data_IF_057506056139
#
_entry.id   IF_057506056139
#
_cell.length_a   1.000
_cell.length_b   1.000
_cell.length_c   1.000
_cell.angle_alpha   90.00
_cell.angle_beta   90.00
_cell.angle_gamma   90.00
#
_symmetry.space_group_name_H-M   'P 1'
#
loop_
_entity.id
_entity.type
_entity.pdbx_description
1 polymer ?
#
# COMPACT_ATOMS: atom_id res chain seq x y z
N UNK A 1 5.67 27.78 25.64
CA UNK A 1 7.02 28.26 26.11
C UNK A 1 7.33 29.46 24.63
N UNK A 2 6.82 29.82 23.59
CA UNK A 2 6.97 30.32 22.39
C UNK A 2 6.53 31.35 22.54
N UNK A 3 5.04 31.87 23.68
CA UNK A 3 4.82 32.88 24.25
C UNK A 3 6.08 33.68 24.99
N UNK A 4 6.33 33.12 26.29
CA UNK A 4 7.49 33.27 27.05
C UNK A 4 8.86 34.01 25.89
N UNK A 5 9.39 33.03 25.24
CA UNK A 5 10.39 33.44 24.03
C UNK A 5 10.15 35.03 23.40
N UNK A 6 8.59 34.79 22.93
CA UNK A 6 8.18 36.30 21.95
C UNK A 6 8.50 37.77 22.88
N UNK A 7 8.04 37.29 24.22
CA UNK A 7 8.16 37.98 25.13
C UNK A 7 9.40 38.92 26.18
N UNK A 8 10.26 37.66 25.60
CA UNK A 8 12.06 37.69 26.33
C UNK A 8 12.90 38.31 25.38
N UNK A 9 12.39 37.89 24.34
CA UNK A 9 13.51 38.05 23.07
C UNK A 9 12.57 38.89 21.66
N UNK A 10 11.95 40.31 21.65
CA UNK A 10 10.60 40.59 20.41
C UNK A 10 11.58 41.15 19.62
N UNK A 11 12.88 41.45 19.68
CA UNK A 11 13.39 41.76 18.52
C UNK A 11 14.70 41.08 17.91
N UNK A 12 14.45 39.86 18.21
CA UNK A 12 15.52 38.29 17.45
C UNK A 12 15.21 38.40 16.71
N UNK A 13 15.74 38.31 15.34
CA UNK A 13 15.58 37.89 14.16
C UNK A 13 14.63 36.61 13.65
N UNK A 14 14.84 35.60 15.27
CA UNK A 14 13.65 34.36 14.56
C UNK A 14 12.76 34.22 15.64
N UNK A 15 12.30 35.50 16.15
CA UNK A 15 11.14 35.24 16.77
C UNK A 15 10.06 35.47 15.85
N UNK A 16 10.05 35.93 14.58
CA UNK A 16 8.69 35.43 13.40
C UNK A 16 8.67 33.82 13.28
N UNK A 17 9.33 33.39 13.66
CA UNK A 17 9.32 31.88 13.53
C UNK A 17 8.48 31.16 14.49
N UNK A 18 8.98 32.00 15.96
CA UNK A 18 8.04 31.61 16.94
C UNK A 18 6.62 32.44 16.90
N UNK A 19 6.20 33.12 16.27
CA UNK A 19 4.95 34.16 16.32
C UNK A 19 4.56 33.24 15.16
N UNK A 20 5.20 32.55 14.42
CA UNK A 20 4.25 31.87 13.35
C UNK A 20 3.89 30.12 13.69
N UNK A 21 4.80 29.61 14.20
CA UNK A 21 4.16 28.71 15.17
C UNK A 21 3.24 28.73 16.09
N UNK A 22 3.01 30.01 16.73
CA UNK A 22 2.02 30.10 17.88
C UNK A 22 0.62 30.65 17.08
N UNK A 23 1.19 31.01 16.08
CA UNK A 23 -0.28 31.44 15.27
C UNK A 23 -1.08 29.87 14.44
N UNK A 24 -0.31 29.05 14.00
CA UNK A 24 -0.35 27.84 13.49
C UNK A 24 -1.35 26.98 15.28
N UNK A 25 -0.54 26.82 16.21
CA UNK A 25 -0.98 26.51 17.16
C UNK A 25 -2.62 26.67 17.26
N UNK A 26 -2.63 28.49 17.44
CA UNK A 26 -4.03 28.68 17.65
C UNK A 26 -4.83 28.67 16.61
N UNK A 27 -4.75 28.64 15.65
CA UNK A 27 -5.23 28.36 14.52
C UNK A 27 -6.20 27.23 14.39
N UNK A 28 -8.08 26.97 14.08
CA UNK A 28 -8.87 26.32 14.08
C UNK A 28 -8.45 25.33 13.20
N UNK A 29 -8.58 24.05 13.27
CA UNK A 29 -8.53 23.13 12.51
C UNK A 29 -9.20 22.00 12.63
N UNK A 30 -10.13 21.50 11.30
CA UNK A 30 -11.20 20.90 11.11
C UNK A 30 -10.65 19.86 10.38
N UNK A 31 -11.02 18.24 10.29
CA UNK A 31 -10.75 17.36 9.41
C UNK A 31 -11.47 16.06 9.80
N UNK A 32 -11.96 15.29 8.65
CA UNK A 32 -12.77 14.16 8.39
C UNK A 32 -12.18 12.86 7.83
N UNK A 33 -12.16 12.53 8.54
CA UNK A 33 -11.39 10.58 7.73
C UNK A 33 -12.51 9.66 7.59
N UNK A 34 -13.63 9.23 6.52
CA UNK A 34 -13.88 8.47 6.75
C UNK A 34 -13.80 7.30 5.60
N UNK A 35 -14.33 5.64 5.60
CA UNK A 35 -14.29 5.11 3.95
C UNK A 35 -14.72 5.50 3.02
N UNK A 36 -14.01 5.22 2.01
CA UNK A 36 -14.51 5.62 0.61
C UNK A 36 -16.43 4.66 0.46
N UNK A 37 -16.05 3.33 1.02
CA UNK A 37 -16.79 3.07 0.67
C UNK A 37 -17.33 1.89 2.35
N UNK A 38 -18.61 2.28 2.27
CA UNK A 38 -19.28 0.79 3.06
C UNK A 38 -19.77 -0.39 3.00
N UNK A 39 -20.32 -1.41 3.93
CA UNK A 39 -21.40 -2.00 3.76
C UNK A 39 -22.70 -1.07 4.20
N UNK A 40 -23.88 -0.97 3.71
CA UNK A 40 -25.43 -1.00 3.81
C UNK A 40 -25.60 -1.10 5.28
N UNK A 41 -26.38 -0.60 5.94
CA UNK A 41 -26.97 -1.12 7.28
C UNK A 41 -25.64 -1.32 8.50
N UNK A 42 -24.59 -0.67 8.10
CA UNK A 42 -23.68 -0.91 9.30
C UNK A 42 -23.62 0.33 9.86
N UNK A 43 -23.04 0.73 11.17
CA UNK A 43 -22.49 1.96 11.83
C UNK A 43 -20.95 2.16 11.51
N UNK A 44 -21.26 3.20 10.57
CA UNK A 44 -20.03 3.78 10.35
C UNK A 44 -19.16 4.59 11.62
N UNK A 45 -17.82 4.39 11.73
CA UNK A 45 -16.59 4.80 12.12
C UNK A 45 -15.71 6.19 11.51
N UNK A 46 -16.55 7.20 11.59
CA UNK A 46 -15.80 8.42 11.56
C UNK A 46 -14.87 8.87 12.62
N UNK A 47 -13.40 9.78 11.52
CA UNK A 47 -12.61 10.11 12.92
C UNK A 47 -12.74 11.34 12.46
N UNK A 48 -13.06 12.22 13.30
CA UNK A 48 -13.06 13.76 13.39
C UNK A 48 -11.57 14.12 14.07
N UNK A 49 -10.58 14.98 13.40
CA UNK A 49 -9.45 15.83 14.03
C UNK A 49 -10.10 17.01 14.22
N UNK A 50 -10.28 17.88 15.36
CA UNK A 50 -9.85 18.60 15.98
C UNK A 50 -9.03 19.76 16.53
N UNK A 51 -8.65 21.01 16.19
CA UNK A 51 -8.00 21.73 17.20
C UNK A 51 -9.06 23.28 17.21
N UNK A 52 -8.45 23.59 18.32
CA UNK A 52 -8.73 25.34 18.90
C UNK A 52 -10.32 25.34 18.84
N UNK A 53 -11.14 24.18 19.07
CA UNK A 53 -12.87 24.46 18.10
C UNK A 53 -13.83 23.78 19.55
N UNK A 54 -14.80 24.32 19.73
CA UNK A 54 -15.28 24.46 20.88
C UNK A 54 -16.59 23.49 20.32
N UNK A 55 -16.86 23.48 19.38
CA UNK A 55 -17.53 21.99 19.05
C UNK A 55 -17.77 22.07 17.11
N UNK A 56 -18.32 20.64 16.42
CA UNK A 56 -18.05 21.09 15.04
C UNK A 56 -19.86 20.42 14.80
N UNK A 57 -20.46 20.56 14.06
CA UNK A 57 -21.63 20.31 13.32
C UNK A 57 -21.51 18.97 11.79
N UNK A 58 -21.93 17.74 11.91
CA UNK A 58 -21.92 16.80 11.09
C UNK A 58 -23.32 16.86 10.48
N UNK A 59 -23.25 17.10 9.34
CA UNK A 59 -24.53 17.01 8.34
C UNK A 59 -24.09 15.40 7.17
N UNK A 60 -25.33 14.79 7.35
CA UNK A 60 -25.52 13.81 5.99
C UNK A 60 -26.40 13.91 5.26
N UNK A 61 -26.22 14.11 4.36
CA UNK A 61 -27.35 14.28 2.79
C UNK A 61 -26.77 13.16 1.85
N UNK A 62 -27.81 12.57 1.44
CA UNK A 62 -28.58 11.20 0.51
C UNK A 62 -28.80 12.16 -0.69
N UNK A 63 -28.12 11.33 -1.57
CA UNK A 63 -27.74 11.95 -3.33
C UNK A 63 -28.72 10.62 -4.17
N UNK A 64 -29.53 11.11 -4.51
CA UNK A 64 -30.70 10.27 -5.11
C UNK A 64 -30.21 10.29 -6.76
N UNK A 65 -28.81 10.27 -7.51
CA UNK A 65 -28.21 10.61 -8.44
C UNK A 65 -27.35 9.54 -8.64
N UNK A 66 -26.58 9.09 -10.05
CA UNK A 66 -26.06 7.91 -10.18
C UNK A 66 -24.66 8.54 -9.80
N UNK A 67 -23.79 7.94 -9.24
CA UNK A 67 -22.25 8.68 -8.71
C UNK A 67 -21.72 9.00 -10.02
N UNK A 68 -21.19 8.59 -11.27
CA UNK A 68 -21.00 9.68 -12.23
C UNK A 68 -21.90 10.57 -12.94
N UNK A 69 -22.98 10.95 -12.68
CA UNK A 69 -23.91 11.71 -12.66
C UNK A 69 -23.48 13.19 -11.79
N UNK A 70 -23.18 12.85 -10.83
CA UNK A 70 -23.03 13.71 -9.87
C UNK A 70 -21.93 14.35 -9.68
N UNK A 71 -20.77 13.22 -9.67
CA UNK A 71 -19.04 13.86 -10.22
C UNK A 71 -19.35 15.01 -11.00
N UNK A 72 -19.95 15.16 -12.01
CA UNK A 72 -20.02 16.68 -13.23
C UNK A 72 -20.96 17.47 -12.77
N UNK A 73 -21.34 17.60 -12.00
CA UNK A 73 -22.02 18.49 -11.19
C UNK A 73 -21.60 19.82 -10.55
N UNK A 74 -22.01 20.65 -10.93
CA UNK A 74 -21.38 22.05 -10.23
C UNK A 74 -21.60 22.01 -8.82
N UNK A 75 -21.18 22.90 -7.65
CA UNK A 75 -21.50 22.65 -6.68
C UNK A 75 -22.96 23.27 -6.43
N UNK A 76 -23.46 24.10 -7.13
CA UNK A 76 -24.86 24.50 -6.81
C UNK A 76 -25.93 23.57 -7.22
N UNK A 77 -25.68 22.76 -8.28
CA UNK A 77 -26.26 21.41 -8.46
C UNK A 77 -26.52 20.69 -7.65
N UNK A 78 -24.82 20.03 -7.08
CA UNK A 78 -24.77 18.95 -6.15
C UNK A 78 -25.60 18.99 -4.65
N UNK A 79 -25.57 20.72 -4.38
CA UNK A 79 -26.27 21.27 -3.16
C UNK A 79 -28.27 21.29 -3.86
N UNK A 80 -28.21 20.74 -4.92
CA UNK A 80 -30.03 20.73 -5.15
C UNK A 80 -29.92 19.63 -5.13
N UNK A 81 -29.07 18.47 -5.39
CA UNK A 81 -29.59 17.13 -5.76
C UNK A 81 -29.45 16.10 -4.47
N UNK A 82 -29.30 16.68 -3.06
CA UNK A 82 -28.91 16.74 -1.82
C UNK A 82 -30.31 16.66 -0.88
N UNK A 83 -30.73 15.33 -0.02
CA UNK A 83 -31.28 15.12 0.96
C UNK A 83 -30.68 14.95 2.26
N UNK A 84 -31.00 16.24 3.12
CA UNK A 84 -30.44 15.85 4.70
C UNK A 84 -31.40 14.85 5.13
N UNK A 85 -30.45 13.72 5.84
CA UNK A 85 -30.80 12.64 6.28
C UNK A 85 -30.39 12.28 7.90
N UNK A 86 -29.45 12.92 7.87
CA UNK A 86 -28.65 13.01 9.53
C UNK A 86 -28.38 14.30 9.92
N UNK A 87 -28.90 15.25 10.90
CA UNK A 87 -27.58 15.96 11.83
C UNK A 87 -27.04 16.09 13.39
N UNK A 88 -25.60 16.31 13.46
CA UNK A 88 -25.69 16.17 15.03
C UNK A 88 -24.76 17.30 15.12
N UNK A 89 -24.95 17.74 16.52
CA UNK A 89 -23.76 18.73 17.34
C UNK A 89 -22.50 17.91 18.33
N UNK A 90 -21.42 18.23 17.81
CA UNK A 90 -20.83 17.77 18.75
C UNK A 90 -20.19 18.94 19.62
N UNK A 91 -20.06 18.50 20.85
CA UNK A 91 -19.10 19.40 21.59
C UNK A 91 -17.81 19.13 21.58
N UNK A 92 -16.82 19.90 21.68
CA UNK A 92 -15.57 19.96 21.36
C UNK A 92 -14.66 20.68 22.73
N UNK A 93 -13.60 19.23 22.96
CA UNK A 93 -12.41 20.38 23.79
C UNK A 93 -11.61 21.53 23.29
N UNK A 94 -11.62 22.51 23.30
CA UNK A 94 -10.27 23.08 22.78
C UNK A 94 -8.89 22.57 23.18
N UNK A 95 -8.05 22.95 22.39
CA UNK A 95 -6.89 22.13 22.61
C UNK A 95 -5.66 22.75 21.54
N UNK A 96 -5.23 23.24 21.84
CA UNK A 96 -3.81 23.52 21.00
C UNK A 96 -2.83 22.04 20.27
N UNK A 97 -3.50 21.38 20.58
CA UNK A 97 -2.97 20.03 19.83
C UNK A 97 -4.02 19.36 19.19
N UNK A 98 -3.55 18.91 18.61
CA UNK A 98 -5.26 18.55 17.72
C UNK A 98 -5.58 17.03 18.35
N UNK A 99 -7.05 16.68 17.71
CA UNK A 99 -7.17 15.40 19.27
C UNK A 99 -8.43 15.11 17.86
N UNK A 100 -8.02 13.64 18.37
CA UNK A 100 -8.96 12.74 17.62
C UNK A 100 -10.12 12.18 18.22
N UNK A 101 -11.31 12.30 17.74
CA UNK A 101 -12.90 11.98 18.26
C UNK A 101 -13.44 10.66 17.04
N UNK A 102 -13.47 9.70 17.73
CA UNK A 102 -14.42 8.75 17.06
C UNK A 102 -15.74 8.79 16.47
N UNK A 103 -16.62 8.86 16.10
CA UNK A 103 -18.01 9.54 15.82
C UNK A 103 -18.77 8.18 14.99
N UNK A 104 -19.86 7.72 15.35
CA UNK A 104 -20.11 6.59 15.18
C UNK A 104 -21.64 6.87 14.56
N UNK A 105 -22.07 6.77 13.43
CA UNK A 105 -23.07 6.74 12.70
C UNK A 105 -23.79 6.29 11.92
N UNK A 106 -24.94 5.99 12.04
CA UNK A 106 -25.89 4.81 11.10
C UNK A 106 -25.94 5.09 9.69
N UNK A 107 -25.89 4.51 8.54
CA UNK A 107 -25.99 4.55 7.20
C UNK A 107 -27.16 3.16 6.74
N UNK A 108 -28.72 3.22 7.16
CA UNK A 108 -29.54 2.05 7.01
C UNK A 108 -29.35 1.51 5.59
N UNK A 109 -29.03 2.56 4.42
CA UNK A 109 -29.17 2.26 3.26
C UNK A 109 -27.96 2.06 2.01
N UNK A 110 -28.25 1.34 1.24
CA UNK A 110 -27.55 1.46 -0.14
C UNK A 110 -27.95 2.88 -1.00
N UNK A 111 -26.57 3.27 -1.31
CA UNK A 111 -26.26 4.21 -1.67
C UNK A 111 -25.64 5.25 -1.99
N UNK A 112 -25.64 6.69 -2.56
CA UNK A 112 -24.41 7.68 -2.27
C UNK A 112 -24.92 8.71 -1.49
N UNK A 113 -23.75 8.63 -0.40
CA UNK A 113 -23.91 9.91 0.69
C UNK A 113 -22.80 11.29 0.56
N UNK A 114 -22.96 12.36 0.78
CA UNK A 114 -22.35 13.43 1.18
C UNK A 114 -22.06 13.60 2.86
N UNK A 115 -21.22 13.79 3.09
CA UNK A 115 -20.73 13.87 4.61
C UNK A 115 -20.04 14.96 4.81
N UNK A 116 -20.69 15.63 4.85
CA UNK A 116 -20.29 17.61 5.36
C UNK A 116 -20.41 17.91 7.15
N UNK A 117 -18.52 18.62 7.36
CA UNK A 117 -18.78 18.72 8.89
C UNK A 117 -17.63 20.00 8.93
N UNK A 118 -18.56 20.95 9.54
CA UNK A 118 -18.54 22.77 9.81
C UNK A 118 -18.40 22.77 11.00
N UNK A 119 -17.65 24.31 11.33
CA UNK A 119 -18.64 24.96 12.79
C UNK A 119 -18.79 26.23 12.22
N UNK A 120 -19.50 27.03 13.10
CA UNK A 120 -20.57 28.38 12.91
C UNK A 120 -19.21 29.40 13.09
N UNK A 121 -19.87 30.51 11.82
CA UNK A 121 -18.33 31.36 12.21
C UNK A 121 -17.23 30.88 11.44
N UNK A 122 -16.77 29.53 10.76
CA UNK A 122 -15.79 29.15 10.12
C UNK A 122 -15.84 29.34 8.85
N UNK A 123 -14.89 29.66 8.24
CA UNK A 123 -14.20 29.21 7.13
C UNK A 123 -13.82 28.12 6.57
N UNK A 124 -14.15 27.05 7.83
CA UNK A 124 -13.61 25.49 7.97
C UNK A 124 -15.03 24.50 7.95
N UNK A 125 -15.28 24.44 6.66
CA UNK A 125 -15.91 23.23 6.37
C UNK A 125 -15.29 21.92 5.36
N UNK A 126 -15.65 20.89 5.61
CA UNK A 126 -14.76 19.63 5.05
C UNK A 126 -15.63 18.87 4.39
N UNK A 127 -16.17 18.32 3.56
CA UNK A 127 -16.95 17.36 2.43
C UNK A 127 -16.51 16.35 2.06
N UNK A 128 -17.29 15.16 1.90
CA UNK A 128 -16.51 14.26 1.44
C UNK A 128 -17.62 12.88 1.03
N UNK A 129 -17.59 12.34 -0.27
CA UNK A 129 -18.46 11.55 -0.60
C UNK A 129 -18.24 10.04 -0.24
N UNK A 130 -19.44 9.59 -0.01
CA UNK A 130 -19.01 7.73 0.27
C UNK A 130 -20.43 7.00 -0.31
N UNK A 131 -19.88 6.38 -0.85
CA UNK A 131 -20.45 4.82 -1.22
C UNK A 131 -21.11 4.02 0.00
N UNK A 132 -22.48 3.64 0.50
CA UNK A 132 -23.13 2.25 0.73
C UNK A 132 -23.28 1.42 0.35
N UNK A 133 -22.54 0.54 -0.02
CA UNK A 133 -22.83 -0.70 -1.18
C UNK A 133 -22.47 -2.14 -0.19
N UNK A 134 -23.40 -3.06 -1.21
CA UNK A 134 -22.91 -4.56 -0.80
C UNK A 134 -21.93 -5.12 -1.81
N UNK A 135 -22.00 -4.20 -3.11
CA UNK A 135 -21.34 -5.03 -3.93
C UNK A 135 -19.57 -4.87 -4.02
N UNK A 136 -19.02 -5.67 -4.28
CA UNK A 136 -17.84 -5.87 -4.55
C UNK A 136 -17.03 -6.19 -5.07
N UNK A 137 -16.25 -5.42 -6.27
CA UNK A 137 -15.75 -6.26 -7.84
C UNK A 137 -14.33 -5.97 -8.06
N UNK A 138 -13.93 -7.07 -8.80
CA UNK A 138 -12.75 -7.29 -9.22
C UNK A 138 -12.61 -7.22 -10.92
N UNK A 139 -11.84 -6.61 -11.54
CA UNK A 139 -11.50 -7.07 -13.26
C UNK A 139 -10.12 -7.65 -12.95
N UNK A 140 -10.12 -9.12 -13.75
CA UNK A 140 -8.51 -9.38 -14.49
C UNK A 140 -8.16 -8.83 -16.07
N UNK A 141 -7.48 -8.65 -16.22
CA UNK A 141 -7.15 -7.97 -17.59
C UNK A 141 -6.10 -8.86 -18.26
N UNK A 142 -6.31 -9.35 -19.32
CA UNK A 142 -5.51 -9.88 -20.30
C UNK A 142 -4.99 -8.90 -21.79
N UNK A 143 -4.45 -9.03 -22.55
CA UNK A 143 -4.80 -8.12 -23.49
C UNK A 143 -6.00 -7.53 -24.46
N UNK A 144 -6.55 -8.42 -24.69
CA UNK A 144 -7.97 -8.89 -25.06
C UNK A 144 -9.26 -9.11 -24.75
N UNK A 145 -9.08 -9.50 -23.37
CA UNK A 145 -10.16 -9.37 -22.49
C UNK A 145 -9.92 -9.48 -21.08
N UNK A 146 -11.19 -8.59 -20.92
CA UNK A 146 -11.87 -8.50 -19.33
C UNK A 146 -12.06 -9.27 -18.69
N UNK A 147 -12.31 -9.73 -17.32
CA UNK A 147 -12.90 -10.63 -16.89
C UNK A 147 -13.56 -9.91 -15.67
N UNK A 148 -14.94 -9.75 -15.53
CA UNK A 148 -15.17 -9.04 -14.40
C UNK A 148 -15.68 -10.13 -13.30
N UNK A 149 -15.84 -9.60 -11.96
CA UNK A 149 -16.03 -10.41 -11.07
C UNK A 149 -16.81 -9.96 -9.80
N UNK A 150 -17.79 -9.61 -9.79
CA UNK A 150 -18.85 -9.21 -8.57
C UNK A 150 -19.31 -10.36 -7.56
N UNK A 151 -18.94 -9.82 -6.18
CA UNK A 151 -19.36 -10.56 -5.05
C UNK A 151 -19.82 -9.76 -3.87
N UNK A 152 -21.17 -10.15 -2.91
CA UNK A 152 -20.86 -9.63 -1.84
C UNK A 152 -19.99 -9.82 -0.90
N UNK A 153 -19.61 -8.38 -0.20
CA UNK A 153 -18.41 -7.81 0.11
C UNK A 153 -18.16 -8.57 1.87
N UNK A 154 -18.85 -8.35 2.54
CA UNK A 154 -18.85 -9.43 3.28
C UNK A 154 -18.72 -11.07 3.58
N UNK A 155 -19.90 -11.74 2.45
CA UNK A 155 -19.98 -13.28 2.43
C UNK A 155 -19.06 -13.97 1.73
N UNK A 156 -19.03 -13.38 0.32
CA UNK A 156 -18.18 -13.49 -0.56
C UNK A 156 -19.02 -14.65 -1.41
N UNK A 157 -20.25 -13.99 -1.68
CA UNK A 157 -20.91 -15.11 -2.47
C UNK A 157 -21.50 -14.63 -3.81
N UNK A 158 -21.35 -14.88 -5.30
CA UNK A 158 -20.99 -14.34 -6.09
C UNK A 158 -22.65 -13.49 -6.33
N UNK A 159 -22.38 -12.25 -6.93
CA UNK A 159 -23.86 -11.45 -7.45
C UNK A 159 -23.85 -12.00 -8.91
N UNK A 160 -25.08 -12.71 -9.40
CA UNK A 160 -25.54 -12.92 -10.68
C UNK A 160 -26.66 -11.26 -10.99
N UNK A 161 -26.26 -10.94 -12.35
CA UNK A 161 -27.17 -10.06 -12.92
C UNK A 161 -27.09 -8.58 -12.32
N UNK A 162 -25.47 -8.50 -11.56
CA UNK A 162 -25.12 -7.42 -11.37
C UNK A 162 -24.49 -6.40 -13.17
N UNK A 163 -25.06 -5.01 -13.41
CA UNK A 163 -24.59 -4.43 -14.14
C UNK A 163 -23.31 -3.59 -14.25
N UNK A 164 -22.59 -4.16 -15.23
CA UNK A 164 -21.32 -3.35 -14.94
C UNK A 164 -21.02 -2.55 -16.06
N UNK A 165 -21.20 -1.40 -15.75
CA UNK A 165 -21.15 -0.33 -16.73
C UNK A 165 -19.71 0.15 -17.38
N UNK A 166 -19.00 0.41 -18.61
CA UNK A 166 -18.21 0.31 -18.72
C UNK A 166 -18.11 1.93 -19.56
N UNK A 167 -16.70 2.81 -18.95
CA UNK A 167 -16.82 3.97 -19.26
C UNK A 167 -15.48 4.05 -20.04
N UNK A 168 -15.70 5.29 -20.90
CA UNK A 168 -14.29 6.12 -20.88
C UNK A 168 -14.05 7.09 -20.49
N UNK A 169 -13.17 7.69 -19.40
CA UNK A 169 -12.68 9.04 -18.90
C UNK A 169 -12.74 9.92 -19.73
N UNK A 170 -13.25 11.25 -19.93
CA UNK A 170 -13.68 12.13 -20.76
C UNK A 170 -13.82 13.56 -19.34
N UNK A 171 -12.47 14.50 -19.44
CA UNK A 171 -12.78 15.26 -18.28
C UNK A 171 -13.55 16.39 -18.93
N UNK A 172 -13.94 16.84 -17.69
CA UNK A 172 -14.32 16.41 -16.04
C UNK A 172 -15.59 15.05 -16.00
N UNK A 173 -15.69 14.42 -17.09
CA UNK A 173 -16.20 13.23 -16.79
C UNK A 173 -16.01 12.10 -17.21
N UNK A 174 -17.64 11.17 -17.75
CA UNK A 174 -17.36 9.78 -18.03
C UNK A 174 -18.14 9.44 -19.47
N UNK A 175 -17.79 9.40 -20.62
CA UNK A 175 -18.68 8.54 -21.69
C UNK A 175 -18.96 7.13 -21.41
N UNK A 176 -20.66 6.61 -21.41
CA UNK A 176 -20.53 5.12 -21.70
C UNK A 176 -20.51 4.71 -22.89
N UNK A 177 -19.78 3.29 -22.65
CA UNK A 177 -19.09 2.69 -23.56
C UNK A 177 -20.26 1.57 -24.12
N UNK A 178 -20.31 0.92 -23.00
CA UNK A 178 -20.96 -0.32 -22.99
C UNK A 178 -21.88 -0.88 -22.06
N UNK A 179 -22.68 -1.69 -21.26
CA UNK A 179 -23.17 -2.30 -20.49
C UNK A 179 -22.89 -4.15 -20.20
N UNK A 180 -22.37 -4.67 -19.13
CA UNK A 180 -22.38 -5.83 -19.26
C UNK A 180 -23.53 -6.69 -18.27
N UNK A 181 -23.63 -7.60 -18.01
CA UNK A 181 -24.45 -8.54 -17.21
C UNK A 181 -23.51 -9.62 -16.16
N UNK A 182 -23.53 -10.05 -14.56
CA UNK A 182 -22.82 -11.33 -14.49
C UNK A 182 -23.36 -12.65 -14.70
N UNK A 183 -23.03 -13.37 -14.86
CA UNK A 183 -23.58 -14.43 -14.98
C UNK A 183 -23.94 -14.80 -13.66
N UNK A 184 -24.38 -16.12 -13.81
CA UNK A 184 -24.86 -17.32 -12.20
C UNK A 184 -23.73 -17.26 -11.17
N UNK A 185 -22.29 -17.20 -11.81
CA UNK A 185 -20.78 -17.37 -11.09
C UNK A 185 -20.43 -15.31 -10.57
N UNK A 186 -21.32 -14.65 -10.63
CA UNK A 186 -20.99 -13.49 -10.79
C UNK A 186 -20.15 -12.76 -11.89
N UNK A 187 -19.68 -13.43 -13.08
CA UNK A 187 -18.91 -13.53 -13.63
C UNK A 187 -19.45 -12.76 -15.07
N UNK A 188 -18.33 -11.57 -15.82
CA UNK A 188 -18.73 -10.98 -17.15
C UNK A 188 -17.71 -10.86 -17.34
N UNK A 189 -17.71 -10.87 -19.22
CA UNK A 189 -16.44 -10.93 -20.05
C UNK A 189 -16.78 -9.50 -21.01
N UNK A 190 -15.44 -8.89 -21.18
CA UNK A 190 -15.42 -7.85 -22.37
C UNK A 190 -14.14 -8.46 -23.24
N UNK A 191 -14.55 -8.28 -24.51
CA UNK A 191 -13.43 -8.48 -25.23
C UNK A 191 -12.73 -6.98 -26.04
N UNK A 192 -12.62 -6.21 -25.07
CA UNK A 192 -12.45 -4.58 -25.82
C UNK A 192 -10.57 -4.71 -26.07
N UNK A 193 -10.55 -3.98 -26.66
CA UNK A 193 -8.98 -3.69 -26.50
C UNK A 193 -8.60 -2.75 -25.93
N UNK A 194 -7.76 -2.75 -24.76
CA UNK A 194 -7.38 -1.88 -24.00
C UNK A 194 -6.29 -1.06 -24.33
N UNK A 195 -5.70 -1.44 -25.97
CA UNK A 195 -4.50 -0.71 -26.29
C UNK A 195 -4.36 0.64 -26.39
N UNK A 196 -5.53 1.33 -26.53
CA UNK A 196 -5.59 2.65 -27.33
C UNK A 196 -6.55 3.60 -26.44
N UNK A 197 -6.96 2.98 -25.31
CA UNK A 197 -7.91 4.22 -24.33
C UNK A 197 -7.51 3.66 -22.68
N UNK A 198 -7.91 4.54 -22.48
CA UNK A 198 -7.85 4.77 -20.50
C UNK A 198 -9.92 4.01 -20.19
N UNK A 199 -10.05 3.20 -19.80
CA UNK A 199 -11.09 2.60 -18.77
C UNK A 199 -11.41 3.08 -17.78
N UNK A 200 -12.70 3.17 -17.51
CA UNK A 200 -13.00 2.64 -16.09
C UNK A 200 -14.35 1.69 -16.12
N UNK A 201 -14.90 1.14 -14.74
CA UNK A 201 -16.28 0.47 -14.94
C UNK A 201 -16.86 1.03 -13.77
N UNK A 202 -18.08 0.83 -13.29
CA UNK A 202 -19.01 0.73 -12.17
C UNK A 202 -19.82 -0.74 -12.02
N UNK A 203 -20.07 -0.90 -11.25
CA UNK A 203 -20.70 -1.72 -10.78
C UNK A 203 -22.13 -1.83 -9.75
N UNK A 204 -23.18 -1.83 -10.62
CA UNK A 204 -24.72 -1.56 -10.11
C UNK A 204 -25.46 -2.56 -10.02
N UNK A 205 -26.51 -2.39 -9.49
CA UNK A 205 -27.62 -3.62 -9.18
C UNK A 205 -29.03 -2.78 -8.38
N UNK A 206 -30.23 -2.94 -8.45
CA UNK A 206 -31.38 -2.25 -7.97
C UNK A 206 -31.33 -2.17 -6.78
N UNK A 207 -30.88 -2.97 -5.97
CA UNK A 207 -30.45 -2.78 -4.42
C UNK A 207 -29.80 -1.94 -4.01
N UNK A 208 -28.53 -1.91 -4.87
CA UNK A 208 -27.09 -0.82 -4.92
C UNK A 208 -26.79 -0.08 -6.00
N UNK A 209 -27.77 0.84 -6.65
CA UNK A 209 -27.78 1.68 -7.52
C UNK A 209 -26.65 2.31 -7.89
N UNK A 210 -25.65 2.73 -6.60
CA UNK A 210 -24.60 3.54 -6.87
C UNK A 210 -23.24 2.39 -6.79
N UNK A 211 -22.18 2.93 -7.00
CA UNK A 211 -20.83 1.72 -6.88
C UNK A 211 -19.68 3.01 -7.28
N UNK A 212 -18.62 2.39 -6.64
CA UNK A 212 -17.10 3.37 -7.14
C UNK A 212 -17.14 3.54 -8.87
N UNK A 213 -16.56 4.08 -9.21
CA UNK A 213 -15.95 4.12 -10.64
C UNK A 213 -15.15 3.81 -10.56
N UNK A 214 -14.42 2.59 -10.62
CA UNK A 214 -13.05 1.78 -10.72
C UNK A 214 -12.07 2.27 -12.03
N UNK A 215 -10.70 2.64 -12.25
CA UNK A 215 -9.90 2.94 -13.32
C UNK A 215 -9.56 1.33 -13.84
N UNK A 216 -9.64 0.61 -14.79
CA UNK A 216 -9.34 -0.78 -15.21
C UNK A 216 -7.53 -0.68 -15.95
N UNK A 217 -6.65 -0.31 -14.75
CA UNK A 217 -5.07 -0.28 -15.10
C UNK A 217 -4.70 -1.85 -16.32
N UNK A 218 -4.17 -0.98 -17.27
CA UNK A 218 -3.35 -2.13 -18.15
C UNK A 218 -1.89 -2.81 -17.62
N UNK A 219 -2.24 -4.13 -17.28
CA UNK A 219 -0.79 -4.60 -17.42
C UNK A 219 0.12 -4.34 -18.43
N UNK A 220 0.91 -3.35 -18.06
CA UNK A 220 2.01 -3.01 -18.74
C UNK A 220 2.73 -4.52 -19.39
N UNK A 221 2.16 -5.51 -20.07
CA UNK A 221 3.01 -6.85 -20.75
C UNK A 221 4.17 -6.19 -22.29
N UNK A 222 4.84 -6.38 -22.01
CA UNK A 222 5.88 -5.99 -22.87
C UNK A 222 5.58 -6.77 -24.17
N UNK A 223 5.51 -5.94 -25.35
CA UNK A 223 5.01 -6.46 -26.27
C UNK A 223 5.96 -7.78 -27.06
N UNK A 224 7.28 -7.23 -26.52
CA UNK A 224 8.35 -8.25 -26.97
C UNK A 224 8.71 -9.53 -26.10
N UNK A 225 9.03 -10.38 -26.45
CA UNK A 225 9.68 -11.32 -26.13
C UNK A 225 10.55 -11.64 -24.97
N UNK A 226 11.00 -11.45 -23.28
CA UNK A 226 11.73 -11.09 -22.41
C UNK A 226 12.24 -12.60 -22.37
N UNK A 227 13.51 -12.60 -22.61
CA UNK A 227 14.24 -13.65 -21.41
C UNK A 227 14.47 -12.88 -20.33
N UNK A 228 14.21 -14.03 -19.04
CA UNK A 228 14.79 -14.26 -17.63
C UNK A 228 15.54 -15.48 -17.30
N UNK A 229 16.48 -15.21 -16.35
CA UNK A 229 17.01 -16.07 -15.95
C UNK A 229 17.30 -16.03 -14.37
N UNK A 230 16.73 -17.01 -13.12
CA UNK A 230 16.73 -17.55 -12.24
C UNK A 230 18.02 -17.99 -11.72
N UNK A 231 18.97 -17.30 -11.36
CA UNK A 231 20.01 -18.30 -10.15
C UNK A 231 20.29 -18.38 -8.85
N UNK A 232 19.78 -19.54 -8.72
CA UNK A 232 19.83 -20.02 -6.82
C UNK A 232 20.93 -21.12 -6.85
N UNK A 233 21.41 -20.61 -5.51
CA UNK A 233 22.84 -20.91 -4.77
C UNK A 233 22.20 -21.87 -3.68
N UNK A 234 23.34 -22.70 -3.36
CA UNK A 234 22.98 -24.16 -2.69
C UNK A 234 22.70 -23.37 -1.08
N UNK A 235 23.57 -22.44 -0.62
CA UNK A 235 23.62 -21.74 0.48
C UNK A 235 23.64 -19.71 -0.35
N UNK A 236 23.41 -19.38 0.98
CA UNK A 236 23.41 -17.38 1.17
C UNK A 236 24.66 -17.00 1.37
N UNK A 237 25.29 -17.81 2.90
CA UNK A 237 26.68 -17.51 3.12
C UNK A 237 27.48 -18.60 3.07
N UNK A 238 28.91 -18.53 2.87
CA UNK A 238 30.21 -19.42 2.46
C UNK A 238 31.52 -18.78 3.24
N UNK A 239 32.11 -19.57 3.38
CA UNK A 239 33.70 -19.33 3.62
C UNK A 239 34.81 -19.69 2.61
N UNK A 240 35.84 -18.40 2.53
CA UNK A 240 37.07 -18.36 1.78
C UNK A 240 37.17 -20.06 2.00
N UNK A 241 37.71 -20.65 0.40
CA UNK A 241 37.71 -22.26 0.66
C UNK A 241 36.43 -22.89 -0.17
N UNK A 242 35.61 -22.65 0.05
CA UNK A 242 34.54 -23.23 0.11
C UNK A 242 34.01 -23.38 -1.72
N UNK A 243 33.01 -24.50 -1.81
CA UNK A 243 32.61 -24.52 -3.48
C UNK A 243 31.04 -24.01 -3.28
N UNK A 244 30.75 -23.02 -4.07
CA UNK A 244 29.60 -22.55 -4.32
C UNK A 244 28.74 -23.32 -5.51
N UNK A 245 27.87 -24.11 -5.08
CA UNK A 245 26.78 -25.14 -5.89
C UNK A 245 25.80 -23.72 -6.62
N UNK A 246 25.43 -23.88 -7.69
CA UNK A 246 24.83 -23.42 -8.59
C UNK A 246 23.59 -23.62 -9.43
N UNK A 247 22.17 -23.50 -9.60
CA UNK A 247 21.15 -23.63 -10.55
C UNK A 247 20.81 -22.21 -11.07
N UNK A 248 20.65 -22.76 -12.59
CA UNK A 248 20.14 -21.60 -13.16
C UNK A 248 18.65 -21.82 -14.03
N UNK A 249 17.77 -21.52 -14.30
CA UNK A 249 16.43 -21.25 -15.00
C UNK A 249 16.50 -20.56 -15.76
N UNK A 250 16.45 -20.95 -17.11
CA UNK A 250 16.22 -19.84 -18.21
C UNK A 250 14.50 -19.92 -18.94
N UNK A 251 14.11 -19.02 -18.95
CA UNK A 251 12.53 -18.68 -19.47
C UNK A 251 12.40 -17.54 -20.68
N UNK A 252 11.51 -17.68 -21.46
CA UNK A 252 11.20 -16.87 -22.12
C UNK A 252 9.83 -16.58 -21.58
N UNK A 253 9.35 -15.34 -21.64
CA UNK A 253 7.64 -14.93 -21.62
C UNK A 253 7.35 -13.81 -23.03
N UNK A 254 6.29 -14.51 -23.27
CA UNK A 254 5.87 -13.43 -24.36
C UNK A 254 3.88 -13.23 -23.69
N UNK A 255 3.91 -12.37 -24.18
CA UNK A 255 2.28 -11.74 -24.03
C UNK A 255 1.33 -13.31 -23.70
N UNK A 256 1.52 -14.39 -24.53
CA UNK A 256 0.64 -15.18 -24.32
C UNK A 256 0.71 -16.40 -24.09
N UNK A 257 2.49 -16.57 -23.30
CA UNK A 257 3.09 -17.85 -23.29
C UNK A 257 4.41 -18.07 -22.46
N UNK A 258 4.66 -18.90 -21.48
CA UNK A 258 5.43 -19.31 -21.28
C UNK A 258 6.48 -20.63 -21.33
N UNK A 259 7.49 -20.01 -21.87
CA UNK A 259 8.37 -21.38 -22.31
C UNK A 259 9.76 -21.47 -21.94
N UNK A 260 10.35 -22.77 -21.76
CA UNK A 260 11.89 -22.84 -21.18
C UNK A 260 12.47 -22.78 -22.24
N UNK A 261 13.70 -21.83 -21.85
CA UNK A 261 14.47 -21.85 -23.34
C UNK A 261 16.15 -22.97 -23.15
N UNK A 262 15.60 -24.62 -24.00
CA UNK A 262 16.36 -25.91 -24.02
C UNK A 262 17.21 -25.28 -24.95
N UNK A 263 18.95 -25.90 -24.63
CA UNK A 263 19.72 -26.01 -25.91
C UNK A 263 20.70 -24.62 -26.03
N UNK A 264 20.57 -23.95 -25.15
CA UNK A 264 20.87 -22.59 -25.01
C UNK A 264 22.34 -22.70 -24.44
N UNK A 265 23.26 -21.80 -24.85
CA UNK A 265 24.62 -21.85 -23.64
C UNK A 265 24.44 -19.77 -23.58
N UNK A 266 24.82 -20.41 -21.87
CA UNK A 266 25.21 -19.47 -21.20
C UNK A 266 26.39 -18.84 -20.49
N UNK A 267 27.51 -17.90 -20.62
CA UNK A 267 28.16 -17.59 -19.65
C UNK A 267 27.87 -17.40 -18.35
N UNK A 268 28.13 -17.67 -17.35
CA UNK A 268 28.09 -17.41 -15.96
C UNK A 268 29.55 -17.14 -15.17
N UNK A 269 29.64 -15.74 -15.11
CA UNK A 269 30.81 -15.16 -14.36
C UNK A 269 30.63 -14.91 -13.22
N UNK A 270 31.42 -15.08 -11.83
CA UNK A 270 31.89 -14.87 -10.31
C UNK A 270 32.45 -14.27 -10.33
N UNK A 271 31.71 -13.01 -9.27
CA UNK A 271 32.21 -12.08 -8.99
C UNK A 271 32.80 -11.50 -7.78
N UNK A 272 34.12 -11.51 -7.66
CA UNK A 272 34.38 -10.79 -5.59
C UNK A 272 33.61 -9.47 -5.55
N UNK A 273 34.04 -9.26 -3.95
CA UNK A 273 33.04 -8.23 -3.65
C UNK A 273 33.82 -6.55 -4.03
N UNK A 274 34.46 -6.42 -4.48
CA UNK A 274 35.00 -5.34 -5.30
C UNK A 274 34.46 -5.32 -7.03
N UNK A 275 33.59 -6.34 -7.43
CA UNK A 275 32.76 -6.70 -8.60
C UNK A 275 34.26 -6.73 -9.89
N UNK A 276 35.13 -7.25 -9.23
CA UNK A 276 36.23 -7.96 -10.02
C UNK A 276 36.09 -9.82 -10.34
N UNK A 277 35.74 -9.88 -11.55
CA UNK A 277 35.31 -11.33 -12.49
C UNK A 277 36.45 -12.36 -11.67
N UNK A 278 36.58 -13.32 -11.28
CA UNK A 278 37.15 -14.17 -10.58
C UNK A 278 37.14 -15.72 -11.07
N UNK A 279 36.09 -15.91 -11.59
CA UNK A 279 35.93 -17.28 -12.42
C UNK A 279 34.78 -17.24 -13.02
N UNK A 280 34.67 -18.02 -14.56
CA UNK A 280 33.81 -18.06 -15.28
C UNK A 280 33.40 -19.22 -15.88
N UNK A 281 32.10 -19.52 -16.48
CA UNK A 281 32.31 -20.91 -17.01
C UNK A 281 30.73 -20.75 -17.87
N UNK A 282 30.98 -21.48 -19.27
CA UNK A 282 29.99 -21.50 -19.61
C UNK A 282 29.21 -23.22 -19.60
N UNK A 283 28.20 -23.34 -19.77
CA UNK A 283 26.77 -23.89 -19.32
C UNK A 283 25.79 -24.20 -20.40
N UNK A 284 25.13 -25.30 -20.48
CA UNK A 284 24.10 -25.26 -21.42
C UNK A 284 22.75 -25.88 -20.88
N UNK A 285 21.66 -25.47 -20.91
CA UNK A 285 20.56 -25.59 -20.40
C UNK A 285 20.06 -26.77 -20.99
N UNK A 286 19.10 -27.27 -20.33
CA UNK A 286 18.54 -28.85 -20.44
C UNK A 286 17.24 -28.92 -21.52
N UNK A 287 16.29 -29.11 -21.50
CA UNK A 287 14.55 -29.18 -21.88
C UNK A 287 13.91 -28.91 -20.94
N UNK A 288 13.95 -28.64 -19.61
CA UNK A 288 13.56 -27.66 -18.90
C UNK A 288 14.10 -26.14 -18.75
N UNK A 289 14.89 -25.65 -19.29
CA UNK A 289 15.62 -24.38 -19.31
C UNK A 289 16.99 -24.60 -18.36
N UNK A 290 17.04 -25.37 -17.34
CA UNK A 290 18.21 -25.49 -16.42
C UNK A 290 19.13 -26.32 -16.62
N UNK A 291 20.19 -25.35 -15.94
CA UNK A 291 21.12 -25.84 -15.95
C UNK A 291 21.84 -25.43 -14.17
N UNK A 292 23.27 -26.12 -14.68
CA UNK A 292 24.01 -26.16 -12.92
C UNK A 292 25.39 -25.74 -13.26
N UNK A 293 26.30 -25.51 -12.28
CA UNK A 293 27.47 -25.73 -12.21
C UNK A 293 27.75 -25.00 -10.74
N UNK A 294 29.60 -25.09 -10.50
CA UNK A 294 29.71 -24.77 -9.05
C UNK A 294 31.34 -23.89 -9.64
N UNK A 295 31.70 -22.84 -8.32
CA UNK A 295 32.52 -22.25 -8.50
C UNK A 295 33.47 -22.69 -6.76
N UNK A 296 34.96 -22.53 -7.04
CA UNK A 296 35.48 -22.59 -5.53
C UNK A 296 35.36 -20.97 -5.24
N UNK A 297 35.55 -20.44 -4.23
CA UNK A 297 35.65 -19.50 -3.46
C UNK A 297 37.46 -19.37 -3.18
N UNK A 298 37.95 -18.12 -3.75
CA UNK A 298 39.46 -18.63 -3.44
C UNK A 298 39.44 -18.41 -1.84
N UNK A 299 40.88 -19.05 -1.26
CA UNK A 299 40.80 -19.61 -0.24
C UNK A 299 41.43 -18.31 0.66
N UNK A 300 42.21 -17.30 -0.33
CA UNK A 300 42.63 -15.92 0.48
C UNK A 300 41.94 -14.94 -0.35
N UNK A 301 40.65 -14.55 0.41
CA UNK A 301 40.10 -13.27 -0.77
C UNK A 301 39.15 -12.43 0.22
N UNK A 302 39.07 -11.41 0.07
CA UNK A 302 38.57 -10.60 1.28
C UNK A 302 36.54 -10.88 1.14
N UNK A 303 36.45 -10.98 2.27
CA UNK A 303 34.74 -11.10 2.71
C UNK A 303 33.67 -10.18 1.69
N UNK A 304 33.23 -10.06 2.06
CA UNK A 304 32.15 -9.92 1.64
C UNK A 304 31.17 -9.92 0.63
N UNK A 305 29.97 -9.54 -0.36
CA UNK A 305 29.09 -9.85 -1.41
C UNK A 305 29.81 -9.97 -2.76
N UNK A 306 29.68 -11.39 -2.90
CA UNK A 306 29.88 -11.90 -4.39
C UNK A 306 28.96 -12.09 -5.48
N UNK A 307 28.98 -11.88 -6.43
CA UNK A 307 27.92 -12.29 -7.24
C UNK A 307 28.01 -13.37 -8.59
N UNK A 308 27.18 -14.45 -8.22
CA UNK A 308 27.25 -14.93 -9.64
C UNK A 308 25.88 -14.26 -10.52
N UNK A 309 26.75 -14.02 -12.28
CA UNK A 309 25.91 -13.14 -12.97
C UNK A 309 25.92 -13.34 -14.40
N UNK A 310 24.70 -13.73 -15.03
CA UNK A 310 24.78 -14.03 -16.33
C UNK A 310 24.06 -12.56 -16.65
N UNK A 311 23.91 -12.67 -18.92
CA UNK A 311 23.49 -11.74 -19.38
C UNK A 311 21.92 -11.30 -18.99
N UNK A 312 20.99 -12.45 -18.18
CA UNK A 312 19.77 -11.95 -17.85
C UNK A 312 18.95 -12.56 -16.57
N UNK A 313 20.33 -12.64 -15.57
CA UNK A 313 19.80 -12.86 -14.24
C UNK A 313 21.33 -12.65 -13.33
N UNK A 314 21.19 -12.44 -11.95
CA UNK A 314 22.09 -12.55 -11.33
C UNK A 314 21.28 -13.11 -9.59
N UNK A 315 22.58 -13.54 -8.89
CA UNK A 315 21.74 -13.72 -7.65
C UNK A 315 23.69 -13.20 -6.78
N UNK A 316 22.99 -13.04 -5.19
CA UNK A 316 24.79 -12.49 -4.72
C UNK A 316 24.63 -13.62 -3.47
N UNK A 317 25.82 -14.08 -2.85
CA UNK A 317 26.10 -14.34 -1.79
C UNK A 317 26.95 -13.88 -0.66
N UNK A 318 27.14 -14.19 0.29
CA UNK A 318 27.36 -13.56 1.48
C UNK A 318 29.15 -14.70 1.65
N UNK A 319 30.41 -14.13 1.56
CA UNK A 319 31.85 -14.51 1.56
C UNK A 319 32.49 -13.95 3.01
N UNK A 320 32.17 -14.44 4.13
CA UNK A 320 32.60 -14.47 5.63
C UNK A 320 33.24 -15.52 6.13
N UNK A 321 34.15 -15.06 7.09
CA UNK A 321 34.42 -16.14 8.35
C UNK A 321 33.65 -16.21 9.16
N UNK A 322 32.21 -16.47 9.29
CA UNK A 322 31.44 -16.50 10.45
C UNK A 322 31.40 -17.58 11.23
N UNK A 323 31.11 -17.35 12.73
CA UNK A 323 31.18 -18.33 13.37
C UNK A 323 29.93 -19.12 13.29
N UNK A 324 29.60 -20.19 13.51
CA UNK A 324 28.19 -20.69 14.29
C UNK A 324 27.62 -20.11 15.64
N UNK A 325 26.65 -19.56 15.41
CA UNK A 325 26.01 -18.76 16.51
C UNK A 325 25.70 -20.04 17.52
N UNK A 326 26.05 -19.95 18.63
CA UNK A 326 26.14 -21.09 20.05
C UNK A 326 24.67 -19.95 20.66
N UNK A 327 24.41 -19.08 20.40
CA UNK A 327 22.87 -18.88 21.38
C UNK A 327 21.90 -17.77 20.52
N UNK A 328 20.82 -17.64 21.11
CA UNK A 328 20.00 -16.31 20.64
C UNK A 328 19.90 -15.18 21.39
N UNK A 329 19.45 -14.33 20.95
CA UNK A 329 18.62 -12.64 22.24
C UNK A 329 17.24 -12.93 21.40
N UNK A 330 16.14 -12.94 22.86
CA UNK A 330 15.05 -12.61 21.88
C UNK A 330 13.65 -11.68 22.71
N UNK A 331 14.46 -10.76 22.10
CA UNK A 331 13.04 -10.03 23.07
C UNK A 331 11.54 -10.31 23.22
N UNK A 332 10.95 -9.67 23.68
CA UNK A 332 9.77 -9.55 23.92
C UNK A 332 8.85 -8.46 23.37
N UNK A 333 8.01 -8.52 22.48
CA UNK A 333 7.38 -7.09 21.73
C UNK A 333 6.67 -6.02 22.71
N UNK A 334 7.02 -5.23 22.79
CA UNK A 334 5.97 -4.10 22.84
C UNK A 334 4.51 -4.73 22.83
N UNK A 335 3.82 -4.56 24.02
CA UNK A 335 2.49 -4.73 24.53
C UNK A 335 1.60 -3.47 24.17
N UNK A 336 2.07 -2.21 23.92
CA UNK A 336 1.49 -0.59 23.78
C UNK A 336 2.75 -0.16 22.89
N UNK A 337 2.04 0.89 23.10
CA UNK A 337 2.50 2.13 22.49
C UNK A 337 3.14 3.13 23.57
N UNK A 338 4.34 3.74 23.46
CA UNK A 338 5.06 4.70 24.23
C UNK A 338 4.84 6.33 23.41
N UNK A 339 4.89 7.12 24.60
CA UNK A 339 4.85 8.31 24.05
C UNK A 339 6.46 8.85 24.59
N UNK A 340 6.77 10.12 24.43
CA UNK A 340 7.74 10.74 24.95
C UNK A 340 7.71 11.08 26.38
N UNK A 341 8.96 10.68 26.89
CA UNK A 341 8.74 10.77 28.72
C UNK A 341 8.30 8.96 29.22
N UNK A 342 8.29 7.93 28.40
CA UNK A 342 7.65 7.37 29.08
C UNK A 342 9.13 6.09 29.51
N UNK A 343 8.94 5.71 30.61
CA UNK A 343 9.90 4.89 30.77
C UNK A 343 9.65 3.29 29.62
N UNK A 344 10.89 3.03 28.86
CA UNK A 344 10.48 1.78 28.17
C UNK A 344 11.18 0.53 29.07
N UNK A 345 10.14 -0.61 29.32
CA UNK A 345 11.18 -2.00 29.72
C UNK A 345 11.03 -2.91 28.89
N UNK A 346 12.30 -3.00 28.45
CA UNK A 346 12.59 -4.34 27.63
C UNK A 346 12.59 -5.46 28.06
N UNK A 347 12.41 -6.56 28.05
CA UNK A 347 12.35 -8.06 28.91
C UNK A 347 13.12 -8.92 27.81
N UNK A 348 14.20 -9.43 27.83
CA UNK A 348 14.95 -10.21 26.29
C UNK A 348 15.08 -11.16 27.78
N UNK A 349 15.36 -12.77 26.76
CA UNK A 349 16.21 -13.90 26.87
C UNK A 349 17.18 -13.92 26.49
N UNK A 350 18.34 -14.62 26.91
CA UNK A 350 19.44 -15.70 25.72
C UNK A 350 19.41 -16.77 26.00
N UNK A 351 18.88 -17.54 24.79
CA UNK A 351 18.85 -18.92 24.97
C UNK A 351 19.86 -19.40 23.84
N UNK A 352 20.88 -20.20 24.34
CA UNK A 352 21.76 -21.13 23.70
C UNK A 352 21.07 -22.20 22.61
N UNK A 353 21.63 -22.51 22.00
CA UNK A 353 20.94 -23.51 20.87
C UNK A 353 21.19 -25.25 21.61
N UNK A 354 22.43 -25.36 22.04
CA UNK A 354 22.82 -26.70 22.95
C UNK A 354 21.72 -27.12 24.13
N UNK A 355 20.69 -25.74 24.33
CA UNK A 355 19.83 -25.98 25.59
C UNK A 355 20.87 -25.83 27.20
N UNK A 356 21.72 -25.53 26.97
CA UNK A 356 22.54 -25.09 27.84
C UNK A 356 21.91 -23.29 28.95
N UNK A 357 21.23 -23.22 29.85
CA UNK A 357 20.40 -22.21 30.34
C UNK A 357 22.24 -21.06 30.63
N UNK A 358 22.05 -19.91 29.94
CA UNK A 358 23.12 -18.21 29.70
C UNK A 358 22.32 -17.97 31.17
N UNK A 359 22.62 -18.03 32.57
CA UNK A 359 22.50 -17.20 33.69
C UNK A 359 23.83 -16.21 33.80
N UNK A 360 23.89 -15.07 33.96
CA UNK A 360 24.59 -14.56 34.46
C UNK A 360 25.63 -14.05 33.20
N UNK A 361 25.72 -13.86 31.87
CA UNK A 361 26.37 -13.82 30.62
C UNK A 361 26.23 -12.13 30.55
N UNK A 362 27.33 -11.57 30.38
CA UNK A 362 27.33 -10.16 30.12
C UNK A 362 26.54 -9.77 28.66
N UNK A 363 25.74 -8.99 28.80
CA UNK A 363 25.41 -8.40 27.10
C UNK A 363 25.73 -7.11 26.96
N UNK A 364 25.97 -7.13 25.50
CA UNK A 364 26.39 -5.71 24.73
C UNK A 364 25.02 -5.19 24.22
N UNK A 365 24.41 -3.80 24.50
CA UNK A 365 23.54 -3.45 23.63
C UNK A 365 23.92 -1.82 23.54
N UNK A 366 23.04 -1.82 22.14
CA UNK A 366 22.84 -0.11 21.60
C UNK A 366 21.73 0.16 21.63
N UNK A 367 21.47 1.63 22.11
CA UNK A 367 19.63 1.62 21.55
C UNK A 367 19.94 2.89 20.51
N UNK A 368 19.13 3.04 19.87
CA UNK A 368 19.20 3.73 18.36
C UNK A 368 18.07 4.27 18.53
N UNK A 369 17.68 5.55 18.11
CA UNK A 369 16.46 6.60 18.24
C UNK A 369 16.29 6.77 16.75
N UNK A 370 15.49 6.41 15.73
CA UNK A 370 15.18 7.08 14.42
C UNK A 370 13.67 7.68 14.61
N UNK A 371 13.65 9.06 13.69
CA UNK A 371 13.04 9.38 13.87
C UNK A 371 12.75 9.41 12.69
N UNK A 372 10.96 8.87 11.75
CA UNK A 372 11.42 9.30 10.39
C UNK A 372 11.24 10.83 10.43
N UNK A 373 11.82 11.13 9.41
CA UNK A 373 11.82 12.42 8.84
C UNK A 373 11.06 12.94 8.01
N UNK A 374 9.66 13.00 8.45
CA UNK A 374 8.40 13.28 7.87
C UNK A 374 8.65 14.95 6.90
N UNK A 375 9.90 14.68 5.30
CA UNK A 375 9.78 15.55 4.52
C UNK A 375 8.53 16.77 4.68
N UNK A 376 8.13 17.84 4.74
CA UNK A 376 7.16 18.65 4.72
C UNK A 376 7.09 18.63 2.92
N UNK A 377 6.53 18.54 1.96
CA UNK A 377 6.31 18.22 1.02
C UNK A 377 4.50 18.38 0.64
#
# INVERSE_FOLDING_TARGET
RCEKGIDLYPKYKRTNLLRAILSQMKAPKLSLQLPEIIYPEETVALKLTSQNLYYAILQIYRIDLPTETYEQLTDQEKNKAQHKVYEKRFTLTPSLIERDTIVHIPLPQAGLYQISLYTTGAKHSVSQTMIATRLQSNVQCNQNQQIYSVYDSKSGKPIPKAKILLYKPNYPGYTLLDSLFTNSRGMAFSFRSLSKQNLAYQVINPENPNGPINPIYRQYTSPTAQTRTALITDRKIYRPGQTVYYKGISWSTSPDTLYALENRKYKISFKDANDKEIAQQEVTSNRYGSFTGSFVIPARILNGYFTLYTEKGQTTIEVADYKRPEFEILFQEPTRSYFAGDVVCLKGQVKSFSGVKMAHTPINYTISVSSPIVSPY
#
